data_IF_047861456755
#
_entry.id   IF_047861456755
#
_cell.length_a   1.000
_cell.length_b   1.000
_cell.length_c   1.000
_cell.angle_alpha   90.00
_cell.angle_beta   90.00
_cell.angle_gamma   90.00
#
_symmetry.space_group_name_H-M   'P 1'
#
loop_
_entity.id
_entity.type
_entity.pdbx_description
1 polymer ?
#
# COMPACT_ATOMS: atom_id res chain seq x y z
N UNK A 1 -6.87 17.54 -4.85
CA UNK A 1 -5.72 16.80 -4.71
C UNK A 1 -4.82 17.13 -3.51
N UNK A 2 -4.85 16.17 -2.34
CA UNK A 2 -4.12 16.96 -0.68
C UNK A 2 -3.01 15.96 -1.28
N UNK A 3 -2.06 15.42 -1.89
CA UNK A 3 -0.69 14.44 -2.11
C UNK A 3 -0.94 13.59 -3.09
N UNK A 4 0.43 13.42 -3.47
CA UNK A 4 1.09 12.08 -4.51
C UNK A 4 1.88 11.39 -4.18
N UNK A 5 1.04 10.14 -4.04
CA UNK A 5 2.13 9.12 -3.10
C UNK A 5 2.53 8.31 -4.16
N UNK A 6 3.32 7.26 -4.23
CA UNK A 6 3.80 6.09 -4.98
C UNK A 6 3.31 4.44 -3.90
N UNK A 7 3.05 3.84 -4.66
CA UNK A 7 3.28 1.92 -4.58
C UNK A 7 4.15 1.42 -5.34
N UNK A 8 4.59 -0.09 -4.68
CA UNK A 8 5.28 -0.76 -5.36
C UNK A 8 4.69 -2.02 -5.76
N UNK A 9 4.25 -2.36 -6.90
CA UNK A 9 3.38 -3.49 -7.21
C UNK A 9 4.39 -5.04 -7.10
N UNK A 10 3.77 -6.07 -7.77
CA UNK A 10 4.18 -7.22 -7.99
C UNK A 10 5.93 -7.27 -8.77
N UNK A 11 5.87 -6.52 -9.52
CA UNK A 11 6.77 -6.40 -10.99
C UNK A 11 7.64 -5.26 -10.71
N UNK A 12 8.00 -4.75 -9.33
CA UNK A 12 8.49 -3.73 -8.96
C UNK A 12 8.42 -2.34 -9.28
N UNK A 13 7.42 -2.38 -10.30
CA UNK A 13 6.37 -1.24 -10.80
C UNK A 13 5.96 -0.26 -9.62
N UNK A 14 6.72 0.95 -9.74
CA UNK A 14 6.68 2.17 -9.23
C UNK A 14 5.48 3.14 -9.71
N UNK A 15 4.04 3.10 -9.08
CA UNK A 15 3.07 3.90 -9.48
C UNK A 15 3.29 4.62 -8.44
N UNK A 16 2.41 6.20 -9.21
CA UNK A 16 1.78 7.12 -8.20
C UNK A 16 0.08 7.09 -8.20
N UNK A 17 -0.46 7.35 -7.33
CA UNK A 17 -1.65 7.67 -7.45
C UNK A 17 -1.80 9.07 -6.74
N UNK A 18 -2.69 9.62 -6.73
CA UNK A 18 -3.18 10.71 -6.23
C UNK A 18 -4.04 10.53 -4.61
N UNK A 19 -3.95 11.21 -3.56
CA UNK A 19 -4.63 11.07 -2.70
C UNK A 19 -5.44 12.35 -2.50
N UNK A 20 -6.61 12.12 -2.33
CA UNK A 20 -7.90 13.39 -2.10
C UNK A 20 -8.80 13.66 -1.34
N UNK A 21 -9.54 14.66 -0.85
CA UNK A 21 -10.84 15.24 -0.25
C UNK A 21 -11.75 13.69 -0.68
N UNK A 22 -12.12 12.72 0.59
CA UNK A 22 -13.43 11.76 -0.13
C UNK A 22 -14.46 12.62 -1.24
N UNK A 23 -14.70 11.82 -1.98
CA UNK A 23 -15.75 12.52 -2.90
C UNK A 23 -16.69 11.34 -3.48
N UNK A 24 -18.04 11.22 -3.89
CA UNK A 24 -18.81 10.70 -4.23
C UNK A 24 -18.55 10.66 -5.57
N UNK A 25 -18.47 9.32 -6.23
CA UNK A 25 -18.77 9.03 -7.55
C UNK A 25 -19.10 7.90 -8.18
N UNK A 26 -20.19 7.81 -8.94
CA UNK A 26 -21.21 6.72 -9.42
C UNK A 26 -21.16 5.40 -8.10
N UNK A 27 -21.82 5.97 -7.15
CA UNK A 27 -22.17 5.72 -5.75
C UNK A 27 -21.00 5.23 -5.07
N UNK A 28 -19.78 5.80 -5.00
CA UNK A 28 -18.43 5.21 -4.08
C UNK A 28 -17.88 6.35 -3.84
N UNK A 29 -17.19 6.28 -2.45
CA UNK A 29 -16.59 7.33 -1.80
C UNK A 29 -15.00 6.88 -2.66
N UNK A 30 -14.66 7.63 -3.11
CA UNK A 30 -13.06 7.65 -3.95
C UNK A 30 -12.39 8.99 -3.41
N UNK A 31 -11.27 8.01 -2.53
CA UNK A 31 -9.86 9.16 -1.64
C UNK A 31 -8.79 8.75 -2.25
N UNK A 32 -8.77 7.80 -3.51
CA UNK A 32 -7.62 7.73 -4.21
C UNK A 32 -7.44 7.63 -5.44
N UNK A 33 -6.85 7.65 -6.30
CA UNK A 33 -7.22 7.37 -7.86
C UNK A 33 -5.56 7.25 -8.58
N UNK A 34 -5.50 6.58 -9.78
CA UNK A 34 -4.03 6.24 -10.15
C UNK A 34 -3.79 7.27 -11.09
N UNK A 35 -2.45 7.79 -11.19
CA UNK A 35 -1.96 8.36 -12.03
C UNK A 35 -1.05 7.95 -13.26
N UNK A 36 -0.97 6.32 -13.13
CA UNK A 36 -0.45 5.26 -13.84
C UNK A 36 1.10 5.45 -14.06
N UNK A 37 1.83 6.63 -13.98
CA UNK A 37 3.49 6.69 -13.80
C UNK A 37 3.77 8.52 -14.04
N UNK A 38 5.05 8.30 -14.02
CA UNK A 38 5.23 9.96 -13.60
C UNK A 38 5.51 9.96 -14.68
N UNK A 39 5.75 9.72 -15.96
CA UNK A 39 5.52 10.41 -17.63
C UNK A 39 4.02 10.75 -17.53
N UNK A 40 2.79 10.20 -16.79
CA UNK A 40 1.00 10.71 -17.24
C UNK A 40 1.40 11.82 -16.49
N UNK A 41 2.03 11.84 -14.74
CA UNK A 41 1.24 13.35 -14.36
C UNK A 41 2.38 14.39 -14.58
N UNK A 42 3.49 14.73 -15.16
CA UNK A 42 4.08 15.22 -15.82
C UNK A 42 3.35 15.77 -17.19
N UNK A 43 2.75 14.58 -18.28
CA UNK A 43 2.22 14.88 -19.20
C UNK A 43 0.51 15.41 -19.18
N UNK A 44 -0.42 15.72 -18.01
CA UNK A 44 -0.85 15.63 -17.47
C UNK A 44 -1.13 17.19 -16.82
N UNK A 45 0.13 17.58 -16.55
CA UNK A 45 0.52 18.93 -15.73
C UNK A 45 -0.76 18.35 -14.43
N UNK A 46 -0.27 17.72 -13.86
CA UNK A 46 -0.77 17.52 -12.49
C UNK A 46 -0.27 18.07 -11.25
N UNK A 47 -0.28 19.03 -10.41
CA UNK A 47 0.53 19.12 -9.29
C UNK A 47 -0.51 19.20 -7.74
N UNK A 48 0.29 18.83 -6.58
CA UNK A 48 -0.08 18.40 -5.69
C UNK A 48 -1.14 19.85 -4.72
N UNK A 49 -1.82 19.83 -4.27
CA UNK A 49 -2.85 20.98 -4.48
C UNK A 49 -3.95 21.64 -5.16
N UNK A 50 -3.69 20.85 -6.35
CA UNK A 50 -5.09 21.37 -7.51
C UNK A 50 -6.56 20.66 -7.26
N UNK A 51 -7.17 21.34 -7.76
CA UNK A 51 -8.79 20.58 -8.18
C UNK A 51 -8.18 19.92 -9.51
N UNK A 52 -8.52 18.41 -9.29
CA UNK A 52 -8.88 17.39 -10.29
C UNK A 52 -9.87 17.03 -10.71
N UNK A 53 -10.03 16.88 -12.24
CA UNK A 53 -11.22 16.01 -12.61
C UNK A 53 -10.64 14.49 -12.38
N UNK A 54 -12.06 13.74 -12.25
CA UNK A 54 -11.89 12.55 -11.40
C UNK A 54 -12.73 11.36 -12.48
N UNK A 55 -11.95 10.44 -13.63
CA UNK A 55 -13.53 9.61 -13.76
C UNK A 55 -13.12 8.28 -13.16
N UNK A 56 -14.75 7.26 -13.33
CA UNK A 56 -14.75 6.31 -12.24
C UNK A 56 -15.85 5.71 -13.54
N UNK A 57 -15.18 4.35 -14.51
CA UNK A 57 -16.26 3.71 -15.02
C UNK A 57 -16.55 2.69 -14.68
N UNK A 58 -17.94 2.08 -14.06
CA UNK A 58 -18.28 0.99 -13.45
C UNK A 58 -17.17 0.09 -12.49
N UNK A 59 -16.83 -1.07 -11.97
CA UNK A 59 -15.78 -1.63 -11.47
C UNK A 59 -14.48 -1.26 -11.56
N UNK A 60 -14.23 0.01 -12.83
CA UNK A 60 -12.69 0.24 -13.17
C UNK A 60 -12.29 1.71 -11.57
N UNK A 61 -10.52 1.20 -11.71
CA UNK A 61 -10.16 1.86 -10.77
C UNK A 61 -10.20 3.22 -11.23
N UNK A 62 -10.24 4.40 -10.20
CA UNK A 62 -10.74 5.60 -10.30
C UNK A 62 -9.54 6.05 -11.18
N UNK A 63 -9.36 7.04 -11.89
CA UNK A 63 -8.30 8.05 -12.70
C UNK A 63 -8.72 9.03 -12.82
N UNK A 64 -7.18 10.02 -12.45
CA UNK A 64 -7.11 11.36 -12.18
C UNK A 64 -7.08 11.49 -14.17
N UNK A 65 -8.17 12.41 -14.65
CA UNK A 65 -7.74 12.89 -16.08
C UNK A 65 -7.12 14.00 -16.33
N UNK A 66 -7.29 15.04 -15.55
CA UNK A 66 -6.06 16.27 -15.38
C UNK A 66 -6.69 17.21 -13.89
N UNK A 67 -5.58 18.78 -14.00
CA UNK A 67 -5.94 19.33 -13.66
C UNK A 67 -6.79 20.44 -13.92
N UNK A 68 -7.98 21.41 -13.22
CA UNK A 68 -8.83 22.03 -13.93
C UNK A 68 -8.00 23.70 -13.03
N UNK A 69 -7.45 23.87 -14.19
CA UNK A 69 -5.79 25.12 -14.00
C UNK A 69 -6.50 26.40 -13.59
N UNK A 70 -7.75 26.49 -13.86
CA UNK A 70 -8.61 27.81 -13.10
C UNK A 70 -8.90 28.18 -12.23
N UNK A 71 -8.33 27.06 -11.39
CA UNK A 71 -8.45 27.09 -9.84
C UNK A 71 -7.17 27.13 -8.79
N UNK A 72 -6.62 27.06 -9.90
CA UNK A 72 -5.06 27.20 -9.41
C UNK A 72 -4.88 28.58 -8.39
N UNK A 73 -4.43 28.86 -6.95
CA UNK A 73 -4.12 29.73 -6.31
C UNK A 73 -2.77 30.14 -6.12
N UNK A 74 -1.68 29.30 -6.93
CA UNK A 74 -0.41 29.85 -6.58
C UNK A 74 0.45 28.71 -5.53
N UNK A 75 -0.03 27.98 -4.83
CA UNK A 75 0.44 27.57 -3.79
C UNK A 75 0.74 26.09 -3.80
N UNK A 76 -0.11 25.51 -5.53
CA UNK A 76 0.07 24.30 -5.89
C UNK A 76 1.75 23.75 -6.34
N UNK A 77 2.06 22.66 -6.01
CA UNK A 77 3.83 22.12 -5.88
C UNK A 77 3.71 20.63 -6.71
N UNK A 78 4.85 20.88 -7.36
CA UNK A 78 5.32 19.78 -8.12
C UNK A 78 5.43 18.18 -7.33
N UNK A 79 4.96 17.09 -8.09
CA UNK A 79 5.38 15.91 -7.49
C UNK A 79 6.44 15.45 -7.88
N UNK A 80 7.95 15.21 -7.35
CA UNK A 80 8.83 14.29 -7.49
C UNK A 80 8.47 13.06 -7.40
N UNK A 81 9.22 12.13 -8.43
CA UNK A 81 9.06 10.93 -8.22
C UNK A 81 10.18 10.77 -7.15
N UNK A 82 10.22 9.47 -6.44
CA UNK A 82 11.42 9.14 -5.32
C UNK A 82 12.50 8.53 -6.14
N UNK A 83 14.00 8.82 -6.15
CA UNK A 83 14.98 8.05 -6.76
C UNK A 83 15.01 6.32 -5.75
N UNK A 84 15.02 5.96 -4.60
CA UNK A 84 14.58 4.99 -4.01
C UNK A 84 13.54 4.38 -3.77
N UNK A 85 13.14 3.03 -3.71
CA UNK A 85 12.20 2.19 -3.30
C UNK A 85 11.52 2.47 -2.13
N UNK A 86 10.50 3.30 -1.97
CA UNK A 86 10.04 3.47 -0.18
C UNK A 86 10.05 2.30 0.58
N UNK A 87 9.48 1.37 0.30
CA UNK A 87 9.61 -0.17 0.91
C UNK A 87 10.88 -0.73 1.26
N UNK A 88 12.03 -0.65 0.45
CA UNK A 88 13.22 -1.48 0.61
C UNK A 88 14.37 -0.09 -0.10
N UNK A 89 14.31 0.77 0.14
CA UNK A 89 15.49 1.74 -0.16
C UNK A 89 16.48 1.28 -1.14
N UNK A 90 16.16 0.41 -1.92
CA UNK A 90 17.06 0.11 -3.13
C UNK A 90 16.77 1.66 -4.42
N UNK A 91 18.10 1.85 -5.21
CA UNK A 91 17.84 2.44 -6.42
C UNK A 91 16.94 2.01 -7.65
N UNK A 92 15.95 3.22 -7.85
CA UNK A 92 14.76 2.84 -8.91
C UNK A 92 15.60 2.83 -10.24
N UNK A 93 15.23 1.98 -11.33
CA UNK A 93 15.76 2.07 -12.36
C UNK A 93 14.43 1.66 -13.61
N UNK A 94 15.21 2.46 -14.71
CA UNK A 94 14.13 1.50 -16.10
C UNK A 94 14.85 0.77 -16.25
N UNK A 95 13.81 -0.26 -16.75
CA UNK A 95 14.01 -1.86 -17.22
C UNK A 95 14.57 -1.42 -18.67
N UNK A 96 14.17 -0.97 -19.02
CA UNK A 96 14.79 -0.68 -21.04
C UNK A 96 14.57 0.96 -20.80
N UNK A 97 15.67 1.20 -22.10
CA UNK A 97 15.78 2.80 -22.35
C UNK A 97 14.44 2.71 -23.21
N UNK A 98 13.51 3.92 -22.73
CA UNK A 98 12.38 4.80 -23.51
C UNK A 98 11.12 3.95 -22.68
N UNK A 99 11.83 3.28 -21.44
CA UNK A 99 10.43 2.73 -20.65
C UNK A 99 9.91 4.39 -20.08
N UNK A 100 8.87 4.20 -19.58
CA UNK A 100 8.08 4.95 -18.88
C UNK A 100 7.91 4.61 -17.33
N UNK A 101 8.14 3.68 -17.29
CA UNK A 101 7.58 3.18 -15.88
C UNK A 101 9.14 2.87 -14.96
N UNK A 102 9.14 3.30 -14.09
CA UNK A 102 10.10 2.93 -13.17
C UNK A 102 9.95 1.88 -12.21
N UNK A 103 11.42 1.10 -11.99
CA UNK A 103 11.00 -0.62 -11.40
C UNK A 103 12.13 -0.66 -9.71
N UNK A 104 11.57 -1.03 -9.12
CA UNK A 104 12.45 -1.82 -7.61
C UNK A 104 13.03 -2.89 -8.61
N UNK A 105 14.38 -2.72 -8.95
CA UNK A 105 14.84 -4.23 -9.47
C UNK A 105 15.45 -5.16 -7.93
N UNK A 106 15.42 -4.79 -6.95
CA UNK A 106 15.27 -5.83 -5.94
C UNK A 106 13.74 -6.56 -5.67
N UNK A 107 13.57 -7.48 -6.61
CA UNK A 107 12.77 -8.21 -6.85
C UNK A 107 12.30 -9.39 -5.53
N UNK A 108 13.80 -9.92 -5.24
CA UNK A 108 13.40 -11.11 -3.37
C UNK A 108 13.43 -9.94 -2.12
N UNK A 109 14.30 -9.48 -2.18
CA UNK A 109 14.48 -8.52 -1.31
C UNK A 109 13.26 -7.61 -0.69
N UNK A 110 12.59 -6.92 -1.42
CA UNK A 110 11.26 -5.80 -1.52
C UNK A 110 10.64 -6.86 -1.05
N UNK A 111 9.64 -6.35 -0.13
CA UNK A 111 8.51 -6.05 1.22
C UNK A 111 7.43 -6.08 0.46
N UNK A 112 7.26 -4.53 -0.22
CA UNK A 112 6.29 -4.47 -1.03
C UNK A 112 6.07 -5.70 -2.54
N UNK A 113 7.04 -5.84 -3.13
CA UNK A 113 7.01 -7.29 -3.93
C UNK A 113 6.75 -8.17 -3.44
N UNK A 114 7.03 -9.08 -2.44
CA UNK A 114 6.88 -9.80 -1.51
C UNK A 114 4.95 -9.80 -1.51
N UNK A 115 4.72 -9.24 -0.52
CA UNK A 115 3.44 -8.55 -0.22
C UNK A 115 2.18 -9.02 -1.32
N UNK A 116 2.50 -8.42 -2.28
CA UNK A 116 2.12 -8.39 -3.42
C UNK A 116 2.01 -9.74 -4.43
N UNK A 117 3.25 -10.67 -4.14
CA UNK A 117 2.95 -11.59 -4.92
C UNK A 117 2.24 -12.70 -4.41
N UNK A 118 2.70 -12.73 -2.65
CA UNK A 118 1.71 -13.88 -1.87
C UNK A 118 0.69 -13.55 -1.83
N UNK A 119 -0.25 -12.12 -2.25
CA UNK A 119 -1.53 -11.53 -2.22
C UNK A 119 -2.13 -11.86 -3.77
N UNK A 120 -1.10 -12.40 -4.81
CA UNK A 120 -1.42 -12.82 -6.03
C UNK A 120 -1.73 -14.22 -6.04
N UNK A 121 -1.00 -15.14 -5.30
CA UNK A 121 -0.82 -16.24 -5.21
C UNK A 121 -2.44 -17.39 -4.55
N UNK A 122 -2.75 -16.27 -3.39
CA UNK A 122 -3.98 -16.56 -2.66
C UNK A 122 -5.05 -15.84 -3.20
N UNK A 123 -5.11 -15.17 -4.50
CA UNK A 123 -6.12 -14.51 -5.27
C UNK A 123 -6.97 -16.02 -5.97
N UNK A 124 -8.27 -15.56 -5.89
CA UNK A 124 -9.21 -16.67 -6.90
C UNK A 124 -8.82 -16.97 -8.28
N UNK A 125 -7.69 -16.13 -8.91
CA UNK A 125 -7.30 -16.60 -10.32
C UNK A 125 -5.67 -17.20 -10.16
N UNK A 126 -5.91 -17.51 -8.59
CA UNK A 126 -4.29 -18.62 -8.60
C UNK A 126 -4.88 -19.88 -7.33
N UNK A 127 -4.58 -20.16 -6.10
CA UNK A 127 -4.68 -20.68 -5.29
C UNK A 127 -6.04 -20.64 -4.37
N UNK A 128 -7.05 -19.28 -4.74
CA UNK A 128 -7.93 -19.25 -4.03
C UNK A 128 -8.01 -19.64 -2.31
N UNK A 129 -6.95 -18.86 -2.18
CA UNK A 129 -6.85 -19.15 -0.63
C UNK A 129 -7.98 -18.46 0.17
N UNK A 130 -8.73 -18.67 0.92
CA UNK A 130 -10.14 -17.56 1.49
C UNK A 130 -8.80 -17.12 2.83
N UNK A 131 -9.68 -16.07 3.46
CA UNK A 131 -8.75 -15.11 4.80
C UNK A 131 -7.23 -14.78 3.98
N UNK A 132 -6.82 -14.92 3.08
CA UNK A 132 -5.14 -14.73 2.68
C UNK A 132 -5.74 -13.11 1.81
N UNK A 133 -6.39 -12.40 2.27
CA UNK A 133 -6.23 -11.14 1.68
C UNK A 133 -5.34 -10.32 1.69
N UNK A 134 -4.84 -8.95 1.48
CA UNK A 134 -4.07 -7.94 1.12
C UNK A 134 -3.45 -7.50 2.53
N UNK A 135 -4.28 -7.52 3.70
CA UNK A 135 -3.38 -7.09 5.07
C UNK A 135 -3.04 -8.16 5.57
N UNK A 136 -3.53 -9.88 5.25
CA UNK A 136 -2.83 -10.71 5.99
C UNK A 136 -1.62 -10.87 4.95
N UNK A 137 -1.49 -10.82 3.87
CA UNK A 137 -0.07 -11.30 2.70
C UNK A 137 0.76 -9.63 3.58
N UNK A 138 0.90 -8.86 3.68
CA UNK A 138 1.56 -7.68 4.84
C UNK A 138 1.72 -8.58 6.04
N UNK A 139 1.03 -8.81 6.65
CA UNK A 139 1.01 -9.46 8.02
C UNK A 139 2.28 -10.46 8.20
N UNK A 140 2.21 -11.32 7.18
CA UNK A 140 2.89 -12.52 7.30
C UNK A 140 4.78 -11.50 6.71
N UNK A 141 4.57 -11.25 5.77
CA UNK A 141 5.73 -10.70 4.76
C UNK A 141 6.29 -9.15 5.35
N UNK A 142 5.63 -8.34 6.00
CA UNK A 142 6.32 -7.15 6.65
C UNK A 142 5.08 -7.20 7.99
N UNK A 143 5.35 -7.40 9.16
CA UNK A 143 4.65 -6.77 9.97
C UNK A 143 4.59 -5.61 10.73
N UNK A 144 5.38 -4.84 10.42
CA UNK A 144 6.65 -4.05 11.12
C UNK A 144 6.09 -2.91 10.04
N UNK A 145 5.33 -3.11 9.05
CA UNK A 145 4.87 -1.98 7.98
C UNK A 145 4.23 -0.97 8.52
N UNK A 146 3.29 -0.91 9.29
CA UNK A 146 2.46 -0.03 10.12
C UNK A 146 3.38 0.88 11.78
N UNK A 147 4.68 -0.06 11.78
CA UNK A 147 5.30 0.27 12.92
C UNK A 147 5.55 2.10 13.23
N UNK A 148 4.92 2.49 14.37
CA UNK A 148 5.28 4.01 14.83
C UNK A 148 6.32 4.41 14.77
N UNK A 149 6.79 5.97 14.30
CA UNK A 149 7.85 6.23 14.49
C UNK A 149 8.02 6.48 16.47
N UNK A 150 9.39 6.96 17.14
CA UNK A 150 9.96 6.88 17.91
C UNK A 150 9.03 8.06 19.15
N UNK A 151 8.71 8.99 18.17
CA UNK A 151 8.10 10.26 18.55
C UNK A 151 6.80 10.06 18.41
N UNK A 152 5.94 8.90 17.82
CA UNK A 152 4.21 8.76 18.20
C UNK A 152 4.41 8.02 19.47
N UNK A 153 4.65 7.32 20.20
CA UNK A 153 4.00 6.52 21.35
C UNK A 153 5.60 7.16 22.55
N UNK A 154 4.46 6.46 23.84
CA UNK A 154 5.10 7.33 25.20
C UNK A 154 6.15 6.33 25.68
N UNK A 155 6.07 5.10 25.29
CA UNK A 155 6.69 3.51 25.51
C UNK A 155 8.02 3.46 24.84
N UNK A 156 9.15 3.16 25.12
CA UNK A 156 9.73 2.02 24.27
C UNK A 156 9.01 1.39 23.37
N UNK A 157 9.49 1.59 21.79
CA UNK A 157 9.07 0.41 21.01
C UNK A 157 9.98 -0.97 21.32
N UNK A 158 8.84 -1.93 21.15
CA UNK A 158 9.55 -3.46 21.08
C UNK A 158 10.70 -3.70 20.14
N UNK A 159 11.35 -4.90 20.46
CA UNK A 159 11.87 -5.31 19.39
C UNK A 159 11.40 -5.45 18.24
N UNK A 160 11.97 -5.31 16.91
CA UNK A 160 11.12 -5.58 15.42
C UNK A 160 10.92 -6.99 15.06
N UNK A 161 10.01 -7.22 15.01
CA UNK A 161 9.86 -8.73 14.82
C UNK A 161 10.17 -9.04 13.12
N UNK A 162 10.66 -10.55 13.10
CA UNK A 162 11.18 -10.74 11.67
C UNK A 162 9.63 -11.36 10.75
N UNK A 163 9.61 -10.98 9.79
CA UNK A 163 8.89 -11.29 8.45
C UNK A 163 8.88 -13.15 8.63
N UNK A 164 7.34 -13.18 8.40
CA UNK A 164 7.21 -15.18 8.82
C UNK A 164 7.72 -15.60 7.32
N UNK A 165 7.21 -14.82 6.52
CA UNK A 165 7.61 -14.92 5.35
C UNK A 165 8.67 -14.26 4.29
N UNK A 166 9.57 -15.00 3.82
CA UNK A 166 10.65 -14.26 2.87
C UNK A 166 10.78 -14.88 1.48
N UNK A 167 9.89 -15.36 1.30
CA UNK A 167 9.57 -15.72 -0.13
C UNK A 167 7.86 -16.35 -0.30
N UNK A 168 7.25 -16.01 -1.38
CA UNK A 168 6.24 -16.50 -1.71
C UNK A 168 6.13 -18.09 -1.65
N UNK A 169 7.13 -18.75 -1.79
CA UNK A 169 7.39 -20.29 -1.44
C UNK A 169 7.03 -20.65 -0.02
N UNK A 170 7.54 -19.82 0.96
CA UNK A 170 6.75 -20.22 2.46
C UNK A 170 5.92 -20.18 2.62
N UNK A 171 4.80 -20.05 1.87
CA UNK A 171 3.50 -20.56 2.43
C UNK A 171 2.79 -21.65 2.50
N UNK A 172 3.66 -22.92 1.42
CA UNK A 172 3.72 -23.91 1.61
C UNK A 172 4.39 -24.90 2.61
N UNK A 173 4.60 -24.44 3.37
CA UNK A 173 5.56 -24.54 4.68
C UNK A 173 4.71 -23.81 6.16
N UNK A 174 4.39 -23.15 6.23
CA UNK A 174 3.59 -22.61 7.27
C UNK A 174 2.96 -23.06 8.20
N UNK A 175 3.12 -23.25 9.01
CA UNK A 175 2.41 -24.34 10.18
C UNK A 175 2.14 -23.40 11.07
N UNK A 176 0.90 -23.64 11.62
CA UNK A 176 -0.10 -22.86 13.06
C UNK A 176 0.34 -22.05 13.60
N UNK A 177 1.90 -22.40 14.62
CA UNK A 177 2.75 -21.52 15.39
C UNK A 177 2.94 -20.82 14.62
N UNK A 178 3.63 -20.41 13.91
CA UNK A 178 4.18 -19.30 13.03
C UNK A 178 2.94 -18.33 12.93
N UNK A 179 1.44 -18.83 12.38
CA UNK A 179 0.85 -17.95 12.11
C UNK A 179 0.78 -17.03 13.73
N UNK A 180 0.21 -18.15 14.99
CA UNK A 180 0.20 -17.49 16.19
C UNK A 180 1.17 -16.31 16.87
N UNK A 181 2.38 -16.28 16.75
CA UNK A 181 3.42 -15.21 16.69
C UNK A 181 3.24 -14.13 15.71
N UNK A 182 2.36 -14.17 15.19
CA UNK A 182 2.32 -12.52 13.63
C UNK A 182 2.00 -11.73 14.64
N UNK A 183 2.40 -10.22 15.06
CA UNK A 183 1.61 -9.06 15.39
C UNK A 183 2.03 -8.11 14.65
N UNK A 184 0.61 -7.28 14.98
CA UNK A 184 0.65 -5.62 13.91
C UNK A 184 0.30 -4.79 14.48
N UNK A 185 0.68 -3.83 13.87
CA UNK A 185 0.51 -2.50 14.69
C UNK A 185 -0.65 -2.05 14.27
N UNK A 186 -1.60 -1.36 15.20
CA UNK A 186 -2.98 -0.82 15.00
C UNK A 186 -2.90 0.35 15.92
N UNK A 187 -3.88 1.21 15.14
CA UNK A 187 -4.17 2.40 15.70
C UNK A 187 -5.84 2.67 15.71
N UNK A 188 -6.61 2.04 17.07
CA UNK A 188 -7.88 2.40 16.71
C UNK A 188 -8.29 3.55 16.97
N UNK A 189 -9.32 3.80 16.67
CA UNK A 189 -10.31 5.23 17.21
C UNK A 189 -11.03 5.73 17.89
N UNK A 190 -10.75 6.55 18.94
CA UNK A 190 -11.16 7.00 20.27
C UNK A 190 -11.85 8.06 20.10
N UNK A 191 -13.09 8.15 20.83
CA UNK A 191 -13.57 9.46 20.72
C UNK A 191 -13.52 10.63 19.10
N UNK A 192 -13.70 9.42 17.94
CA UNK A 192 -13.79 10.00 17.12
C UNK A 192 -12.03 10.85 16.23
N UNK A 193 -11.20 10.96 16.91
CA UNK A 193 -9.48 10.83 17.19
C UNK A 193 -9.03 9.57 16.95
N UNK A 194 -7.62 9.49 16.90
CA UNK A 194 -6.71 8.52 16.39
C UNK A 194 -6.49 8.30 17.98
N UNK A 195 -6.71 7.07 18.22
CA UNK A 195 -6.08 6.78 19.59
C UNK A 195 -4.66 5.72 19.87
N UNK A 196 -3.91 5.61 21.09
CA UNK A 196 -2.65 4.87 20.58
C UNK A 196 -2.78 3.89 19.89
N UNK A 197 -1.67 3.42 19.37
CA UNK A 197 -0.54 2.75 18.86
C UNK A 197 -1.01 1.74 19.59
N UNK A 198 -1.16 0.01 19.53
CA UNK A 198 -0.99 -1.18 19.76
C UNK A 198 -0.46 -1.82 18.72
N UNK A 199 0.26 -2.89 19.54
CA UNK A 199 1.24 -4.26 19.03
C UNK A 199 -0.25 -5.28 19.16
N UNK A 200 -1.01 -5.78 18.00
CA UNK A 200 -1.96 -6.95 18.34
C UNK A 200 -1.71 -7.94 17.83
N UNK A 201 -1.90 -9.41 17.96
CA UNK A 201 -1.74 -10.48 16.65
C UNK A 201 -2.98 -10.19 16.08
N UNK A 202 -2.25 -10.92 14.64
CA UNK A 202 -3.30 -10.75 13.56
C UNK A 202 -4.26 -12.00 13.23
N UNK A 203 -3.33 -13.07 13.63
CA UNK A 203 -4.29 -13.85 12.86
C UNK A 203 -5.08 -14.75 13.97
N UNK A 204 -5.48 -14.53 15.86
CA UNK A 204 -5.84 -15.73 16.24
C UNK A 204 -6.54 -14.32 17.15
N UNK A 205 -7.26 -13.36 16.40
CA UNK A 205 -8.58 -12.44 17.00
C UNK A 205 -9.80 -13.53 17.20
N UNK A 206 -10.56 -12.99 17.97
CA UNK A 206 -12.08 -13.57 18.14
C UNK A 206 -12.87 -13.81 16.71
N UNK A 207 -12.48 -13.28 15.81
CA UNK A 207 -13.18 -13.11 14.37
C UNK A 207 -12.61 -14.23 13.37
N UNK A 208 -11.25 -14.59 13.56
CA UNK A 208 -10.70 -16.06 12.98
C UNK A 208 -10.89 -17.09 13.61
N UNK A 209 -11.35 -17.01 15.56
CA UNK A 209 -11.31 -18.43 15.74
C UNK A 209 -12.70 -18.42 15.00
N UNK A 210 -14.03 -18.24 15.00
CA UNK A 210 -14.92 -18.71 14.22
C UNK A 210 -14.78 -19.61 12.72
N UNK A 211 -13.78 -19.51 11.93
CA UNK A 211 -13.64 -20.31 10.89
C UNK A 211 -12.45 -21.26 11.02
N UNK A 212 -12.01 -21.57 12.40
CA UNK A 212 -11.08 -23.12 12.58
C UNK A 212 -11.78 -23.58 13.42
N UNK A 213 -13.23 -23.81 13.69
CA UNK A 213 -14.17 -24.95 14.80
C UNK A 213 -15.08 -25.57 13.49
N UNK A 214 -14.68 -26.61 12.76
CA UNK A 214 -14.96 -27.43 12.24
C UNK A 214 -14.50 -28.56 11.99
#
# INVERSE_FOLDING_TARGET
>A
LLDIRVNVGRTGRVTPYGVMRPVTVAGSTVEMATLHNAFEVKRKGVLIGDTVVLRKAGDVIPEILGPVVELRNGTEREFLMPDHCPSCGAELAYEKNGDKDLRCPNAQGCPSQLHERVFGLASRGALDIEALGWEAAIALTDPENQRPGDDEVAEELPKRQTAVLSSEAGLFDLQLDDLAEVKVWRRRKVNGGPGPWQLEPYFFTKACLLYTSD
#
